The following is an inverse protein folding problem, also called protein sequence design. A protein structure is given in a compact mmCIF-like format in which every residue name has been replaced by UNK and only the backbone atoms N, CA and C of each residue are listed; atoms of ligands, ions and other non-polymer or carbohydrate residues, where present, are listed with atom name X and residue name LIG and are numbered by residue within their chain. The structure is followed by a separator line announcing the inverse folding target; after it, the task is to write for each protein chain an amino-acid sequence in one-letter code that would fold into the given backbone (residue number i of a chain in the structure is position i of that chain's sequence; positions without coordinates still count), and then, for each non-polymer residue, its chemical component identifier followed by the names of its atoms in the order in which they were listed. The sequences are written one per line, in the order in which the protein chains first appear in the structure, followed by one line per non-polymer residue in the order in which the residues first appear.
data_IF_240846194834
#
_entry.id   IF_240846194834
#
_cell.length_a   1.000
_cell.length_b   1.000
_cell.length_c   1.000
_cell.angle_alpha   90.00
_cell.angle_beta   90.00
_cell.angle_gamma   90.00
#
_symmetry.space_group_name_H-M   'P 1'
#
loop_
_entity.id
_entity.type
_entity.pdbx_description
1 polymer ?
#
# COMPACT_ATOMS: atom_id res chain seq x y z
N UNK A 1 -2.10 9.05 -14.31
CA UNK A 1 -0.95 8.48 -14.37
C UNK A 1 -0.25 9.24 -15.39
N UNK A 2 1.10 10.38 -14.60
CA UNK A 2 1.86 10.73 -15.41
C UNK A 2 3.17 9.95 -15.77
N UNK A 3 4.63 10.55 -16.56
CA UNK A 3 5.49 9.40 -16.63
C UNK A 3 6.10 10.96 -17.69
N UNK A 4 7.47 10.87 -17.17
CA UNK A 4 8.39 11.54 -17.77
C UNK A 4 9.53 10.79 -18.17
N UNK A 5 9.52 10.93 -19.48
CA UNK A 5 10.84 9.45 -20.71
C UNK A 5 11.68 10.18 -20.79
N UNK A 6 11.73 11.92 -20.23
CA UNK A 6 13.45 12.35 -20.40
C UNK A 6 14.45 11.74 -19.19
N UNK A 7 15.80 12.01 -19.79
CA UNK A 7 16.54 11.14 -18.81
C UNK A 7 16.65 12.31 -17.61
N UNK A 8 16.45 13.13 -17.57
CA UNK A 8 16.62 13.95 -16.14
C UNK A 8 15.09 14.59 -15.56
N UNK A 9 15.32 14.46 -14.52
CA UNK A 9 14.35 14.97 -13.61
C UNK A 9 13.19 16.38 -14.12
N UNK A 10 12.06 16.50 -14.38
CA UNK A 10 11.40 17.62 -14.38
C UNK A 10 10.68 18.50 -13.62
N UNK A 11 10.17 19.11 -13.34
CA UNK A 11 8.87 19.66 -12.49
C UNK A 11 7.75 20.24 -13.06
N UNK A 12 6.62 20.79 -12.35
CA UNK A 12 5.87 21.51 -13.18
C UNK A 12 4.40 21.24 -12.76
N UNK A 13 3.62 22.20 -12.95
CA UNK A 13 1.98 22.62 -12.89
C UNK A 13 1.31 21.29 -13.71
N UNK A 14 0.37 20.33 -12.89
CA UNK A 14 -0.52 19.64 -13.75
C UNK A 14 -1.37 20.52 -13.54
N UNK A 15 -2.47 20.26 -14.87
CA UNK A 15 -3.91 20.80 -14.33
C UNK A 15 -4.85 19.38 -15.04
N UNK A 16 -5.69 19.11 -14.88
CA UNK A 16 -6.86 17.70 -14.63
C UNK A 16 -8.23 18.47 -15.00
N UNK A 17 -8.60 18.17 -16.11
CA UNK A 17 -9.97 18.37 -16.40
C UNK A 17 -11.12 17.35 -15.37
N UNK A 18 -12.14 17.47 -14.75
CA UNK A 18 -12.69 16.87 -14.08
C UNK A 18 -14.15 15.86 -15.17
N UNK A 19 -14.50 16.44 -16.56
CA UNK A 19 -15.39 15.56 -17.44
C UNK A 19 -14.64 14.68 -17.68
N UNK A 20 -13.35 14.63 -18.12
CA UNK A 20 -12.28 13.62 -18.58
C UNK A 20 -12.27 11.98 -17.35
N UNK A 21 -12.48 12.16 -16.63
CA UNK A 21 -11.98 11.28 -15.12
C UNK A 21 -13.52 10.97 -14.80
N UNK A 22 -14.09 11.65 -14.18
CA UNK A 22 -15.90 11.82 -13.44
C UNK A 22 -16.85 11.23 -14.64
N UNK A 23 -16.87 11.96 -15.38
CA UNK A 23 -17.87 11.61 -16.02
C UNK A 23 -18.90 12.77 -16.04
N UNK A 24 -19.26 13.58 -14.70
CA UNK A 24 -20.11 14.65 -13.83
C UNK A 24 -19.05 15.50 -13.36
N UNK A 25 -19.88 16.63 -14.50
CA UNK A 25 -18.73 18.05 -14.47
C UNK A 25 -19.02 18.93 -13.19
N UNK A 26 -19.86 18.55 -12.36
CA UNK A 26 -20.22 19.04 -10.66
C UNK A 26 -19.15 18.43 -9.57
N UNK A 27 -18.55 17.54 -9.75
CA UNK A 27 -17.33 16.69 -8.72
C UNK A 27 -16.02 17.16 -9.47
N UNK A 28 -15.16 17.54 -8.07
CA UNK A 28 -14.41 18.08 -8.08
C UNK A 28 -13.17 17.22 -7.15
N UNK A 29 -12.58 16.89 -8.26
CA UNK A 29 -12.02 15.42 -7.46
C UNK A 29 -10.30 16.34 -6.51
N UNK A 30 -10.35 16.28 -5.80
CA UNK A 30 -8.72 16.51 -4.94
C UNK A 30 -7.84 15.38 -4.49
N UNK A 31 -6.62 15.28 -5.10
CA UNK A 31 -5.82 14.46 -5.31
C UNK A 31 -4.80 14.69 -4.66
N UNK A 32 -4.11 12.98 -4.29
CA UNK A 32 -2.70 12.87 -3.87
C UNK A 32 -1.53 12.32 -4.24
N UNK A 33 -0.60 12.09 -3.92
CA UNK A 33 0.38 11.84 -4.72
C UNK A 33 0.09 9.96 -3.90
N UNK A 34 0.08 8.94 -5.08
CA UNK A 34 0.26 7.55 -4.58
C UNK A 34 1.26 7.26 -4.06
N UNK A 35 1.25 6.77 -2.54
CA UNK A 35 2.68 6.70 -1.90
C UNK A 35 2.21 5.36 -0.90
N UNK A 36 3.25 4.32 -0.52
CA UNK A 36 3.39 3.82 0.08
C UNK A 36 2.69 3.51 1.73
N UNK A 37 3.36 4.54 2.07
CA UNK A 37 3.42 5.33 3.34
C UNK A 37 2.40 6.64 3.76
N UNK A 38 2.99 7.34 3.17
CA UNK A 38 2.41 8.80 2.72
C UNK A 38 2.78 9.75 1.99
N UNK A 39 1.79 10.61 1.83
CA UNK A 39 2.52 11.66 0.63
C UNK A 39 1.33 13.01 1.22
N UNK A 40 1.83 14.44 0.76
CA UNK A 40 1.13 15.52 0.47
C UNK A 40 0.90 16.06 -0.56
N UNK A 41 -0.03 16.96 -0.74
CA UNK A 41 -0.14 17.91 -2.38
C UNK A 41 -1.05 18.93 -1.77
N UNK A 42 -0.53 20.14 -2.83
CA UNK A 42 -1.59 20.94 -2.79
C UNK A 42 -2.35 21.27 -3.85
N UNK A 43 -3.56 20.93 -3.62
CA UNK A 43 -4.50 20.91 -5.13
C UNK A 43 -5.13 22.76 -4.90
N UNK A 44 -5.23 23.12 -6.24
CA UNK A 44 -5.62 24.19 -6.54
C UNK A 44 -7.04 24.22 -7.80
N UNK A 45 -8.11 24.36 -7.10
CA UNK A 45 -9.57 24.06 -7.83
C UNK A 45 -10.07 25.51 -8.55
N UNK A 46 -10.59 25.27 -9.32
CA UNK A 46 -10.48 26.57 -10.33
C UNK A 46 -11.29 25.83 -11.75
N UNK A 47 -12.65 26.39 -11.62
CA UNK A 47 -13.78 26.03 -12.60
C UNK A 47 -13.76 24.19 -12.97
N UNK A 48 -13.53 23.76 -13.86
CA UNK A 48 -13.87 22.31 -14.29
C UNK A 48 -12.12 21.89 -14.28
N UNK A 49 -11.28 22.43 -13.30
CA UNK A 49 -9.47 21.92 -13.70
C UNK A 49 -9.15 21.90 -11.74
N UNK A 50 -8.92 20.69 -11.32
CA UNK A 50 -7.59 20.79 -10.44
C UNK A 50 -6.23 20.41 -10.64
N UNK A 51 -5.11 21.60 -10.60
CA UNK A 51 -3.98 22.29 -10.74
C UNK A 51 -3.24 21.86 -9.72
N UNK A 52 -2.11 21.33 -9.38
CA UNK A 52 -1.01 21.16 -8.58
C UNK A 52 0.40 21.16 -9.13
N UNK A 53 1.29 21.46 -8.12
CA UNK A 53 2.83 21.61 -8.48
C UNK A 53 3.23 19.93 -8.28
N UNK A 54 4.03 19.81 -8.88
CA UNK A 54 4.87 18.25 -9.05
C UNK A 54 5.87 18.09 -9.21
N UNK A 55 6.92 17.52 -8.96
CA UNK A 55 8.00 16.65 -9.61
C UNK A 55 8.02 15.37 -10.30
N UNK A 56 8.44 15.35 -11.49
CA UNK A 56 8.86 13.83 -12.07
C UNK A 56 9.63 12.87 -12.29
N UNK A 57 10.40 12.36 -11.82
CA UNK A 57 11.06 11.72 -11.54
C UNK A 57 11.86 11.08 -13.04
N UNK A 58 13.10 11.19 -13.84
CA UNK A 58 13.24 10.67 -15.08
C UNK A 58 13.09 9.06 -15.09
N UNK A 59 12.28 8.68 -15.75
CA UNK A 59 11.96 7.19 -16.48
C UNK A 59 11.36 6.63 -15.77
N UNK A 60 10.00 7.56 -14.28
CA UNK A 60 9.51 7.06 -13.72
C UNK A 60 8.42 7.49 -13.45
N UNK A 61 7.31 6.67 -13.43
CA UNK A 61 5.76 6.81 -13.38
C UNK A 61 5.29 7.56 -11.85
N UNK A 62 4.56 8.54 -12.13
CA UNK A 62 4.64 9.19 -10.92
C UNK A 62 2.49 8.72 -11.04
N UNK A 63 1.75 8.46 -9.81
CA UNK A 63 0.46 8.11 -9.89
C UNK A 63 0.25 8.67 -8.54
N UNK A 64 -1.03 9.94 -8.65
CA UNK A 64 -2.00 10.43 -7.89
C UNK A 64 -2.91 9.67 -8.35
N UNK A 65 -3.63 9.74 -6.72
CA UNK A 65 -4.72 9.05 -6.46
C UNK A 65 -6.35 9.86 -5.94
N UNK A 66 -7.45 9.54 -5.48
CA UNK A 66 -7.94 10.74 -5.24
C UNK A 66 -8.52 10.83 -3.78
N UNK A 67 -8.80 11.60 -3.05
CA UNK A 67 -9.14 11.59 -1.45
C UNK A 67 -10.04 11.34 -1.49
N UNK A 68 -10.68 12.88 -1.99
CA UNK A 68 -12.08 12.73 -2.24
C UNK A 68 -12.78 13.16 -3.56
N UNK A 69 -13.99 13.67 -3.76
CA UNK A 69 -14.87 14.42 -4.81
C UNK A 69 -15.69 15.47 -3.71
N UNK A 70 -15.85 17.06 -4.32
CA UNK A 70 -16.59 17.48 -3.74
C UNK A 70 -17.59 17.74 -4.43
N UNK A 71 -18.68 17.89 -4.37
CA UNK A 71 -19.74 18.17 -5.26
C UNK A 71 -20.11 19.69 -5.01
N UNK A 72 -20.57 20.80 -6.04
CA UNK A 72 -20.72 22.30 -5.62
C UNK A 72 -20.14 23.12 -4.76
N UNK A 73 -18.75 22.48 -5.08
CA UNK A 73 -16.98 23.43 -4.78
C UNK A 73 -17.36 24.52 -5.31
N UNK A 74 -17.22 26.14 -4.81
CA UNK A 74 -16.84 27.37 -5.19
C UNK A 74 -15.64 27.12 -6.31
N UNK A 75 -15.41 28.09 -7.44
CA UNK A 75 -14.15 28.53 -7.86
C UNK A 75 -13.37 29.26 -6.85
N UNK A 76 -11.95 29.24 -7.54
CA UNK A 76 -10.52 29.31 -6.35
C UNK A 76 -10.36 29.02 -5.14
N UNK A 77 -10.73 27.44 -4.92
CA UNK A 77 -10.44 26.57 -3.82
C UNK A 77 -9.11 26.00 -3.85
N UNK A 78 -8.70 26.33 -2.38
CA UNK A 78 -7.38 25.89 -1.83
C UNK A 78 -7.51 24.40 -1.44
N UNK A 79 -6.98 23.50 -1.86
CA UNK A 79 -6.93 21.93 -0.69
C UNK A 79 -5.38 21.31 -0.29
N UNK A 80 -5.20 21.35 1.02
CA UNK A 80 -4.38 21.14 1.41
C UNK A 80 -4.45 19.37 1.16
N UNK A 81 -4.28 18.34 0.53
CA UNK A 81 -4.34 16.94 1.08
C UNK A 81 -3.43 16.27 1.58
N UNK A 82 -3.66 15.32 2.35
CA UNK A 82 -2.69 13.99 2.55
C UNK A 82 -3.14 12.78 2.72
N UNK A 83 -2.16 11.82 2.54
CA UNK A 83 -2.10 10.23 3.07
C UNK A 83 -1.26 9.82 3.73
N UNK A 84 -2.16 8.66 4.44
CA UNK A 84 -0.82 8.11 5.67
C UNK A 84 -1.70 6.63 6.03
N UNK A 85 -0.62 5.74 5.94
CA UNK A 85 -0.96 4.14 5.27
C UNK A 85 -0.45 3.13 6.00
N UNK A 86 -1.15 2.46 6.15
CA UNK A 86 -0.90 1.57 7.10
C UNK A 86 -1.27 -0.23 6.80
N UNK A 87 -1.25 -1.42 7.12
CA UNK A 87 -1.74 -2.30 6.88
C UNK A 87 -3.32 -2.48 7.09
N UNK A 88 -3.44 -1.97 8.36
CA UNK A 88 -5.13 -1.79 9.13
C UNK A 88 -5.68 -0.66 8.87
N UNK A 89 -5.12 0.45 8.25
CA UNK A 89 -5.50 1.37 7.96
C UNK A 89 -5.68 2.99 6.85
N UNK A 90 -5.59 2.93 6.32
CA UNK A 90 -5.72 4.00 5.35
C UNK A 90 -6.16 5.59 6.08
N UNK A 91 -5.87 6.76 5.95
CA UNK A 91 -6.14 7.97 6.34
C UNK A 91 -5.76 8.70 5.05
N UNK A 92 -7.23 8.98 4.50
CA UNK A 92 -6.64 10.44 2.93
C UNK A 92 -7.85 11.87 4.13
N UNK A 93 -6.66 12.68 3.85
CA UNK A 93 -7.28 14.11 4.73
C UNK A 93 -7.26 15.21 3.52
N UNK A 94 -8.08 15.92 3.48
CA UNK A 94 -8.37 17.25 2.48
C UNK A 94 -9.14 18.41 3.52
N UNK A 95 -7.57 19.52 3.97
CA UNK A 95 -7.82 20.63 4.60
C UNK A 95 -8.36 21.63 3.50
N UNK A 96 -9.49 22.24 3.73
CA UNK A 96 -9.40 23.48 2.58
C UNK A 96 -9.23 24.89 3.19
N UNK A 97 -7.87 25.07 2.39
CA UNK A 97 -7.37 26.24 3.22
C UNK A 97 -7.82 27.26 2.82
N UNK A 98 -8.17 27.75 1.44
CA UNK A 98 -8.69 28.47 1.00
C UNK A 98 -10.34 28.45 -0.05
N UNK A 99 -10.94 28.92 0.90
CA UNK A 99 -12.35 29.01 -0.04
C UNK A 99 -13.62 29.97 0.22
N UNK A 100 -14.72 30.40 -0.47
CA UNK A 100 -15.93 30.82 0.26
C UNK A 100 -16.62 29.99 1.01
N UNK A 101 -17.30 30.55 1.82
CA UNK A 101 -18.61 29.16 2.64
C UNK A 101 -19.49 28.96 1.56
N UNK A 102 -19.73 27.30 1.63
CA UNK A 102 -20.44 26.91 0.51
C UNK A 102 -21.01 25.76 1.30
N UNK A 103 -22.13 24.98 0.44
CA UNK A 103 -22.52 23.49 1.25
C UNK A 103 -22.60 22.34 -0.16
N UNK A 104 -21.73 21.60 0.49
CA UNK A 104 -21.32 21.05 -1.07
C UNK A 104 -21.93 19.29 -0.27
N UNK A 105 -21.37 18.69 -1.29
CA UNK A 105 -21.56 16.92 -1.14
C UNK A 105 -20.26 16.37 -1.29
N UNK A 106 -20.24 15.39 -0.49
CA UNK A 106 -18.47 14.62 -0.49
C UNK A 106 -18.39 13.27 -0.83
N UNK A 107 -17.93 12.61 -1.66
CA UNK A 107 -17.98 11.57 -2.15
C UNK A 107 -16.58 10.53 -1.89
N UNK A 108 -16.22 9.52 -1.46
CA UNK A 108 -15.23 8.90 -1.45
C UNK A 108 -14.82 7.24 -2.18
N UNK A 109 -13.94 7.16 -2.79
CA UNK A 109 -13.73 6.06 -3.15
C UNK A 109 -14.24 4.75 -2.48
N UNK A 110 -14.79 3.73 -3.02
CA UNK A 110 -14.27 2.50 -2.28
C UNK A 110 -13.00 1.91 -2.74
N UNK A 111 -12.87 1.38 -1.34
CA UNK A 111 -11.10 0.66 -1.52
C UNK A 111 -11.54 -1.04 -0.87
N UNK A 112 -11.08 -1.59 -2.42
CA UNK A 112 -11.51 -3.24 -2.53
C UNK A 112 -10.35 -3.75 -0.33
N UNK A 113 -11.30 -4.79 -0.38
CA UNK A 113 -10.70 -4.97 1.42
C UNK A 113 -10.77 -3.72 2.70
N UNK A 114 -11.59 -2.89 1.97
CA UNK A 114 -11.45 -1.61 3.33
C UNK A 114 -12.99 -1.16 3.84
N UNK A 115 -13.31 -1.01 4.84
CA UNK A 115 -14.48 -0.19 5.28
C UNK A 115 -14.26 1.05 5.23
N UNK A 116 -15.20 1.70 4.82
CA UNK A 116 -14.66 3.59 4.86
C UNK A 116 -15.64 4.02 5.92
N UNK A 117 -15.34 5.22 6.37
CA UNK A 117 -15.71 5.98 7.15
C UNK A 117 -15.36 7.87 7.05
N UNK A 118 -16.37 8.36 6.65
CA UNK A 118 -16.24 9.63 6.21
C UNK A 118 -16.51 10.72 7.08
N UNK A 119 -15.84 11.40 7.36
CA UNK A 119 -15.58 12.36 8.12
C UNK A 119 -15.90 13.85 7.77
N UNK A 120 -16.00 14.76 8.49
CA UNK A 120 -15.93 16.13 8.04
C UNK A 120 -15.91 17.03 10.12
N UNK A 121 -14.60 17.73 9.93
CA UNK A 121 -14.04 18.27 11.55
C UNK A 121 -14.62 17.03 12.74
N UNK A 122 -13.86 15.78 12.19
CA UNK A 122 -14.03 14.34 12.99
C UNK A 122 -15.64 13.71 13.16
N UNK A 123 -16.47 14.25 12.84
CA UNK A 123 -17.70 13.88 12.81
C UNK A 123 -17.99 13.01 11.61
N UNK A 124 -18.75 11.61 11.97
CA UNK A 124 -19.23 10.99 11.08
C UNK A 124 -19.44 12.01 10.23
N UNK A 125 -20.24 11.69 8.64
CA UNK A 125 -21.15 11.88 7.33
C UNK A 125 -21.54 10.88 7.34
N UNK A 126 -23.12 10.59 6.04
CA UNK A 126 -23.24 9.80 5.19
C UNK A 126 -22.69 10.50 4.08
N UNK A 127 -21.94 9.64 3.24
CA UNK A 127 -21.86 10.20 1.55
C UNK A 127 -22.84 10.44 1.04
N UNK A 128 -22.60 11.56 0.18
CA UNK A 128 -23.49 12.25 -0.78
C UNK A 128 -24.54 12.87 0.28
N UNK A 129 -24.20 13.33 1.06
CA UNK A 129 -25.02 14.09 2.48
C UNK A 129 -24.64 15.32 2.22
N UNK A 130 -25.56 16.63 1.93
CA UNK A 130 -25.12 17.99 1.73
C UNK A 130 -24.52 18.65 3.23
N UNK A 131 -23.26 18.83 3.09
CA UNK A 131 -22.81 19.60 4.79
C UNK A 131 -22.44 21.13 4.61
N UNK A 132 -22.32 21.67 4.78
CA UNK A 132 -21.46 22.87 5.04
C UNK A 132 -20.37 23.21 5.33
N UNK A 133 -19.63 23.86 4.55
CA UNK A 133 -18.12 23.63 4.35
C UNK A 133 -17.68 25.24 4.19
N UNK A 134 -16.17 25.24 4.83
CA UNK A 134 -16.01 26.74 4.75
C UNK A 134 -14.14 26.31 5.47
N UNK A 135 -13.47 27.72 5.04
CA UNK A 135 -11.91 27.37 5.08
C UNK A 135 -11.89 27.12 6.66
N UNK A 136 -11.00 26.20 6.99
CA UNK A 136 -10.43 25.58 7.66
C UNK A 136 -10.87 23.95 8.11
N UNK A 137 -12.27 24.09 7.12
CA UNK A 137 -12.63 22.96 7.50
C UNK A 137 -11.94 21.42 7.23
N UNK A 138 -12.00 20.01 7.80
CA UNK A 138 -10.95 19.14 7.66
C UNK A 138 -11.97 17.91 7.29
N UNK A 139 -11.68 17.48 5.91
CA UNK A 139 -12.34 16.01 5.66
C UNK A 139 -11.55 14.92 5.75
N UNK A 140 -11.89 14.00 6.39
CA UNK A 140 -11.16 12.65 6.60
C UNK A 140 -11.97 11.94 5.84
N UNK A 141 -11.64 10.74 5.03
CA UNK A 141 -11.78 9.27 4.49
C UNK A 141 -10.96 8.54 4.95
N UNK A 142 -11.82 8.05 6.37
CA UNK A 142 -10.82 6.46 7.11
C UNK A 142 -11.12 5.48 6.36
N UNK A 143 -10.33 4.30 6.32
CA UNK A 143 -10.12 3.24 5.19
C UNK A 143 -9.85 2.12 6.73
N UNK A 144 -10.28 1.41 7.15
CA UNK A 144 -10.21 0.29 7.77
C UNK A 144 -10.17 -1.02 7.10
N UNK A 145 -8.86 -1.90 7.45
CA UNK A 145 -8.68 -3.43 6.25
C UNK A 145 -9.84 -4.08 7.28
N UNK A 146 -10.62 -4.69 5.85
CA UNK A 146 -11.19 -6.43 6.33
C UNK A 146 -10.42 -7.29 6.33
N UNK A 147 -9.11 -7.23 6.22
CA UNK A 147 -8.30 -8.28 6.56
C UNK A 147 -7.08 -8.42 7.47
N UNK A 148 -6.74 -6.92 7.63
CA UNK A 148 -5.43 -6.93 8.42
C UNK A 148 -6.06 -6.04 9.79
N UNK A 149 -5.87 -7.31 10.95
CA UNK A 149 -6.36 -7.09 12.61
C UNK A 149 -5.24 -6.40 12.98
N UNK A 150 -4.18 -6.23 12.46
CA UNK A 150 -3.17 -6.04 13.35
C UNK A 150 -2.37 -4.66 12.89
N UNK A 151 -1.60 -3.52 13.64
CA UNK A 151 -1.09 -3.11 13.15
C UNK A 151 0.65 -3.04 12.76
N UNK A 152 0.95 -2.23 11.47
CA UNK A 152 1.91 -2.67 10.73
C UNK A 152 3.15 -3.06 11.38
N UNK A 153 3.43 -2.54 12.82
CA UNK A 153 4.41 -2.54 13.90
C UNK A 153 4.48 -4.28 14.23
N UNK A 154 3.14 -4.57 13.84
CA UNK A 154 2.98 -6.20 14.45
C UNK A 154 4.12 -6.77 13.22
N UNK A 155 3.92 -6.84 12.42
CA UNK A 155 4.66 -7.82 10.98
C UNK A 155 5.93 -7.11 10.86
N UNK A 156 6.07 -5.98 11.34
CA UNK A 156 7.46 -5.42 11.49
C UNK A 156 8.41 -5.65 12.40
N UNK A 157 7.62 -6.21 13.72
CA UNK A 157 8.53 -6.56 14.76
C UNK A 157 8.33 -8.07 14.92
N UNK A 158 7.66 -8.70 14.15
CA UNK A 158 7.01 -10.23 14.59
C UNK A 158 8.74 -11.29 14.46
N UNK A 159 8.71 -11.73 14.94
CA UNK A 159 10.03 -12.92 14.92
C UNK A 159 10.12 -14.01 13.78
N UNK A 160 10.14 -13.33 12.19
CA UNK A 160 10.22 -14.26 11.50
C UNK A 160 12.08 -14.56 11.23
N UNK A 161 13.05 -13.57 11.53
CA UNK A 161 14.27 -14.09 11.54
C UNK A 161 15.06 -13.94 12.81
N UNK A 162 15.90 -14.46 13.12
CA UNK A 162 16.61 -13.57 14.06
C UNK A 162 17.76 -12.36 13.91
N UNK A 163 18.41 -12.37 14.51
CA UNK A 163 19.50 -10.91 14.62
C UNK A 163 20.55 -11.07 13.32
N UNK A 164 20.51 -12.75 13.34
CA UNK A 164 21.89 -13.41 12.42
C UNK A 164 21.07 -12.97 10.63
N UNK A 165 19.82 -12.79 10.78
CA UNK A 165 18.55 -13.15 9.57
C UNK A 165 18.34 -14.67 9.59
N UNK A 166 18.69 -15.37 10.30
CA UNK A 166 18.16 -16.98 10.51
C UNK A 166 16.95 -16.89 10.09
N UNK A 167 15.46 -17.84 9.57
CA UNK A 167 14.74 -17.98 9.48
C UNK A 167 14.39 -18.31 11.17
N UNK A 168 13.47 -18.22 11.76
CA UNK A 168 13.20 -18.58 13.56
C UNK A 168 11.63 -18.91 13.22
N UNK A 169 10.87 -18.78 12.45
CA UNK A 169 9.18 -18.84 12.55
C UNK A 169 9.12 -20.69 12.31
N UNK A 170 8.01 -20.72 12.61
CA UNK A 170 7.28 -21.91 12.45
C UNK A 170 5.71 -21.78 12.07
N UNK A 171 5.40 -22.93 11.17
CA UNK A 171 4.37 -22.42 10.78
C UNK A 171 3.21 -24.01 11.47
N UNK A 172 2.54 -23.80 11.92
CA UNK A 172 1.35 -24.61 12.40
C UNK A 172 -0.25 -24.68 11.69
N UNK A 173 -0.29 -25.97 11.34
CA UNK A 173 -1.08 -26.49 10.75
C UNK A 173 -1.85 -27.30 11.47
N UNK A 174 -3.34 -27.43 11.51
CA UNK A 174 -4.14 -28.92 11.49
C UNK A 174 -3.63 -30.30 10.90
N UNK A 175 -3.06 -30.91 11.11
CA UNK A 175 -3.27 -31.96 9.97
C UNK A 175 -4.86 -32.85 9.26
N UNK A 176 -5.88 -32.36 9.85
CA UNK A 176 -7.42 -32.62 9.29
C UNK A 176 -6.95 -31.31 8.30
N UNK A 177 -6.38 -30.27 8.16
CA UNK A 177 -6.77 -29.12 7.17
C UNK A 177 -5.61 -28.97 6.14
N UNK A 178 -5.82 -30.03 4.97
CA UNK A 178 -5.37 -30.40 3.95
C UNK A 178 -4.93 -28.64 3.35
N UNK A 179 -5.45 -28.35 3.14
CA UNK A 179 -5.81 -26.53 2.58
C UNK A 179 -4.71 -25.57 3.27
N UNK A 180 -4.67 -26.09 4.66
CA UNK A 180 -3.56 -25.33 5.11
C UNK A 180 -2.12 -25.75 4.99
N UNK A 181 -1.93 -26.98 4.60
CA UNK A 181 -0.77 -27.16 4.16
C UNK A 181 -0.66 -26.67 3.18
N UNK A 182 -1.10 -26.38 2.19
CA UNK A 182 -1.10 -25.96 0.23
C UNK A 182 -0.25 -24.98 1.01
N UNK A 183 -1.13 -23.94 1.83
CA UNK A 183 -1.22 -22.51 1.71
C UNK A 183 0.46 -22.14 2.49
N UNK A 184 0.67 -23.13 3.93
CA UNK A 184 2.25 -23.26 4.46
C UNK A 184 3.01 -22.99 3.40
N UNK A 185 2.89 -24.09 2.58
CA UNK A 185 4.03 -23.84 1.26
C UNK A 185 4.60 -22.66 0.44
N UNK A 186 2.99 -21.33 0.44
CA UNK A 186 3.87 -20.75 0.54
C UNK A 186 4.67 -19.69 1.09
N UNK A 187 4.97 -19.81 2.76
CA UNK A 187 5.56 -19.43 3.50
C UNK A 187 7.47 -19.94 3.10
N UNK A 188 7.51 -21.40 2.73
CA UNK A 188 8.48 -22.01 2.35
C UNK A 188 9.05 -21.26 1.16
N UNK A 189 7.72 -20.95 -0.29
CA UNK A 189 9.03 -20.54 -1.52
C UNK A 189 9.40 -19.17 -1.30
N UNK A 190 8.84 -18.22 -0.21
CA UNK A 190 9.14 -17.02 0.02
C UNK A 190 10.49 -16.99 0.96
N UNK A 191 10.74 -17.63 1.83
CA UNK A 191 12.15 -17.70 2.76
C UNK A 191 12.94 -18.28 1.95
N UNK A 192 12.88 -19.80 0.91
CA UNK A 192 13.76 -19.93 0.10
C UNK A 192 14.30 -19.72 -0.97
N UNK A 193 13.15 -17.97 -1.34
CA UNK A 193 13.58 -17.37 -2.25
C UNK A 193 14.64 -16.36 -1.54
N UNK A 194 14.31 -15.87 -0.31
CA UNK A 194 15.54 -14.72 -0.16
C UNK A 194 16.21 -15.30 0.46
N UNK A 195 16.54 -16.33 0.65
CA UNK A 195 17.82 -17.00 0.74
C UNK A 195 18.50 -17.28 -0.61
N UNK A 196 17.74 -18.06 -1.58
CA UNK A 196 18.47 -17.93 -2.89
C UNK A 196 19.08 -17.16 -3.62
N UNK A 197 18.37 -16.22 -3.30
CA UNK A 197 18.60 -14.39 -3.59
C UNK A 197 19.76 -13.46 -2.97
N UNK A 198 20.25 -14.30 -1.75
CA UNK A 198 21.19 -13.94 -0.36
C UNK A 198 20.57 -12.83 0.14
N UNK A 199 19.35 -12.26 0.10
CA UNK A 199 18.34 -11.26 1.04
C UNK A 199 18.79 -11.66 2.36
N UNK A 200 18.56 -13.19 2.63
CA UNK A 200 18.86 -14.23 4.03
C UNK A 200 19.95 -14.69 3.73
N UNK A 201 20.85 -15.54 5.04
CA UNK A 201 21.77 -16.19 5.05
C UNK A 201 21.44 -17.46 4.69
N UNK A 202 22.04 -18.81 3.74
CA UNK A 202 21.74 -19.80 3.57
C UNK A 202 21.46 -20.38 5.24
N UNK A 203 20.37 -21.18 5.05
CA UNK A 203 20.28 -22.03 6.77
C UNK A 203 18.79 -23.50 6.54
N UNK A 204 18.54 -23.76 7.30
CA UNK A 204 17.09 -24.02 7.40
C UNK A 204 16.01 -22.81 6.58
N UNK A 205 14.84 -23.87 6.08
CA UNK A 205 13.74 -23.07 5.85
C UNK A 205 12.78 -22.87 7.22
N UNK A 206 11.63 -22.39 6.36
CA UNK A 206 10.42 -22.29 7.66
C UNK A 206 10.03 -23.73 7.96
N UNK A 207 9.90 -23.99 9.14
CA UNK A 207 9.10 -25.16 10.01
C UNK A 207 7.82 -25.10 9.25
N UNK A 208 7.35 -26.14 9.08
CA UNK A 208 5.82 -26.23 9.14
C UNK A 208 5.77 -27.67 10.00
N UNK A 209 4.81 -27.72 10.71
CA UNK A 209 4.22 -28.30 11.88
C UNK A 209 2.90 -28.71 11.83
N UNK A 210 2.70 -29.59 12.12
CA UNK A 210 1.25 -30.51 12.52
C UNK A 210 1.33 -30.97 14.34
N UNK A 211 1.65 -29.87 15.04
CA UNK A 211 1.43 -30.08 16.62
C UNK A 211 0.06 -29.17 16.99
N UNK A 212 -0.65 -30.06 17.74
CA UNK A 212 -1.76 -29.56 18.22
C UNK A 212 -1.86 -29.28 19.99
N UNK A 213 -0.68 -29.61 20.41
CA UNK A 213 -0.13 -29.06 21.77
C UNK A 213 1.35 -28.02 21.51
N UNK A 214 1.15 -27.75 20.67
CA UNK A 214 2.01 -26.27 19.84
C UNK A 214 1.67 -25.03 20.57
N UNK A 215 2.13 -24.47 21.33
CA UNK A 215 0.92 -23.18 22.24
C UNK A 215 1.24 -22.07 21.04
N UNK A 216 0.45 -21.12 20.93
CA UNK A 216 0.24 -20.42 20.48
C UNK A 216 2.09 -19.12 20.76
N UNK A 217 2.98 -18.38 20.29
CA UNK A 217 4.02 -17.32 21.28
C UNK A 217 4.10 -16.54 19.83
N UNK A 218 5.23 -16.10 20.31
CA UNK A 218 6.12 -15.14 19.09
C UNK A 218 6.56 -15.98 17.96
N UNK A 219 6.79 -15.69 17.21
CA UNK A 219 7.19 -16.70 15.65
C UNK A 219 6.83 -18.22 15.61
N UNK A 220 4.89 -18.00 16.20
CA UNK A 220 4.17 -19.22 15.78
C UNK A 220 3.35 -18.30 14.65
N UNK A 221 3.16 -18.92 13.54
CA UNK A 221 2.18 -18.64 12.54
C UNK A 221 1.21 -19.85 12.64
N UNK A 222 -0.18 -19.81 12.83
CA UNK A 222 -1.20 -20.55 12.59
C UNK A 222 -2.16 -20.53 11.55
N UNK A 223 -2.42 -21.15 10.57
CA UNK A 223 -2.99 -20.97 9.63
C UNK A 223 -4.36 -22.10 9.58
N UNK A 224 -5.32 -21.56 9.15
CA UNK A 224 -6.60 -22.18 9.03
C UNK A 224 -7.63 -22.05 8.27
N UNK A 225 -8.03 -22.68 7.49
CA UNK A 225 -9.08 -22.47 6.45
C UNK A 225 -10.35 -22.80 5.96
N UNK A 226 -10.85 -22.79 8.16
CA UNK A 226 -12.32 -23.56 8.58
C UNK A 226 -12.78 -22.24 8.68
N UNK A 227 -12.42 -21.30 9.00
CA UNK A 227 -13.10 -19.42 9.84
C UNK A 227 -13.83 -19.34 9.08
N UNK A 228 -14.92 -18.47 9.68
CA UNK A 228 -16.28 -17.94 9.54
C UNK A 228 -15.75 -16.76 8.36
N UNK A 229 -14.83 -16.25 8.68
CA UNK A 229 -14.05 -14.94 7.84
C UNK A 229 -12.39 -14.94 7.39
N UNK A 230 -11.90 -14.39 6.95
CA UNK A 230 -10.41 -14.29 6.31
C UNK A 230 -9.94 -13.41 6.74
N UNK A 231 -8.49 -13.15 7.95
CA UNK A 231 -8.34 -12.40 8.58
C UNK A 231 -6.85 -12.71 9.15
N UNK A 232 -5.77 -11.53 9.08
CA UNK A 232 -4.56 -11.88 9.60
C UNK A 232 -4.93 -10.93 11.02
N UNK A 233 -4.42 -11.92 11.74
CA UNK A 233 -4.52 -11.64 13.23
C UNK A 233 -3.28 -11.32 13.77
N UNK A 234 -3.13 -11.15 15.52
CA UNK A 234 -2.37 -11.01 16.54
C UNK A 234 -2.82 -12.07 17.50
N UNK A 235 -2.58 -13.13 17.81
CA UNK A 235 -3.40 -13.96 19.14
C UNK A 235 -2.79 -13.46 20.58
N UNK A 236 -3.18 -13.35 21.44
CA UNK A 236 -2.66 -12.42 22.59
C UNK A 236 -1.49 -13.34 23.23
N UNK A 237 -0.94 -14.36 22.76
CA UNK A 237 0.54 -15.13 23.41
C UNK A 237 1.16 -14.02 22.24
N UNK A 238 1.24 -13.25 21.27
CA UNK A 238 1.89 -12.49 20.48
C UNK A 238 2.49 -13.14 18.86
N UNK A 239 1.83 -14.84 18.96
CA UNK A 239 1.36 -15.36 17.42
C UNK A 239 0.96 -14.93 16.46
N UNK A 240 0.89 -15.15 15.30
CA UNK A 240 0.02 -14.41 14.06
C UNK A 240 -0.58 -15.80 13.58
N UNK A 241 -1.99 -15.59 13.66
CA UNK A 241 -3.24 -16.03 13.50
C UNK A 241 -3.79 -16.00 11.57
N UNK A 242 -3.89 -16.40 10.77
CA UNK A 242 -4.12 -16.53 9.09
C UNK A 242 -5.40 -17.54 8.99
N UNK A 243 -6.47 -16.66 9.39
CA UNK A 243 -7.71 -17.71 9.30
C UNK A 243 -8.46 -17.34 8.15
N UNK A 244 -8.98 -18.43 7.18
CA UNK A 244 -10.11 -17.96 6.04
C UNK A 244 -11.22 -19.22 5.81
N UNK A 245 -11.90 -18.67 4.79
CA UNK A 245 -13.37 -19.99 4.61
C UNK A 245 -13.14 -20.81 4.00
N UNK A 246 -11.59 -21.27 3.08
CA UNK A 246 -11.33 -22.41 2.30
C UNK A 246 -9.84 -21.78 1.94
N UNK A 247 -9.42 -23.23 1.39
CA UNK A 247 -8.22 -22.95 1.12
C UNK A 247 -7.57 -21.94 -0.28
N UNK A 248 -8.38 -21.80 -0.97
CA UNK A 248 -8.26 -20.54 -2.09
C UNK A 248 -8.26 -19.28 -1.32
N UNK A 249 -8.79 -18.86 -0.56
CA UNK A 249 -8.78 -17.80 0.70
C UNK A 249 -7.71 -17.77 1.76
N UNK A 250 -7.34 -18.62 1.94
CA UNK A 250 -6.77 -18.93 2.76
C UNK A 250 -4.83 -18.70 2.07
N UNK A 251 -4.71 -19.04 0.66
CA UNK A 251 -3.78 -19.19 -0.41
C UNK A 251 -3.33 -17.52 -0.86
N UNK A 252 -4.72 -17.08 -1.23
CA UNK A 252 -4.77 -15.46 -1.06
C UNK A 252 -4.45 -14.63 0.05
N UNK A 253 -4.69 -14.98 1.24
CA UNK A 253 -4.52 -14.09 2.50
C UNK A 253 -2.86 -14.50 2.66
N UNK A 254 -2.65 -15.66 3.20
CA UNK A 254 -1.09 -15.98 2.92
C UNK A 254 -0.41 -14.66 1.79
N UNK A 255 -0.58 -15.00 0.27
CA UNK A 255 0.20 -14.37 -0.14
C UNK A 255 -0.17 -12.34 -0.13
N UNK A 256 -1.12 -12.30 0.20
CA UNK A 256 -1.73 -11.07 0.46
C UNK A 256 -0.11 -10.57 1.60
N UNK A 257 -0.40 -11.63 3.23
CA UNK A 257 0.79 -11.25 3.90
C UNK A 257 2.49 -11.05 3.28
N UNK A 258 2.47 -11.77 2.56
CA UNK A 258 3.91 -12.39 2.60
C UNK A 258 4.28 -10.53 1.28
N UNK A 259 3.51 -10.45 0.75
CA UNK A 259 3.49 -9.49 -0.18
C UNK A 259 3.83 -8.12 0.70
N UNK A 260 3.55 -7.81 1.63
CA UNK A 260 4.01 -6.54 2.95
C UNK A 260 5.12 -7.18 3.82
N UNK A 261 5.40 -8.58 3.85
CA UNK A 261 6.83 -9.11 3.82
C UNK A 261 7.58 -8.53 2.86
N UNK A 262 7.75 -8.39 1.99
CA UNK A 262 8.90 -7.62 1.16
C UNK A 262 9.52 -6.38 1.40
N UNK A 263 8.86 -5.96 2.10
CA UNK A 263 9.23 -4.25 2.97
C UNK A 263 10.25 -4.53 3.49
N UNK A 264 9.97 -6.02 4.65
CA UNK A 264 11.65 -6.22 5.66
C UNK A 264 12.41 -6.78 4.50
N UNK A 265 11.91 -7.81 3.84
CA UNK A 265 13.43 -8.21 3.07
C UNK A 265 13.76 -7.64 2.03
N UNK A 266 13.82 -6.23 1.22
CA UNK A 266 13.89 -5.70 0.17
C UNK A 266 15.06 -6.91 -0.73
N UNK A 267 14.11 -7.04 -1.56
CA UNK A 267 15.14 -7.85 -2.64
C UNK A 267 15.22 -7.02 -3.70
N UNK A 268 16.45 -6.23 -4.32
CA UNK A 268 16.51 -5.76 -5.29
C UNK A 268 16.47 -6.30 -6.47
N UNK A 269 15.80 -6.52 -7.59
CA UNK A 269 16.29 -7.54 -8.82
C UNK A 269 17.51 -7.16 -9.53
N UNK A 270 18.35 -8.07 -10.02
CA UNK A 270 19.05 -7.53 -10.79
C UNK A 270 18.48 -6.99 -11.67
N UNK A 271 18.73 -5.93 -12.59
CA UNK A 271 18.23 -5.26 -14.08
C UNK A 271 19.35 -6.41 -14.97
N UNK A 272 18.63 -7.63 -14.84
CA UNK A 272 19.68 -8.66 -16.23
C UNK A 272 19.07 -8.39 -17.77
N UNK A 273 20.16 -8.11 -18.42
CA UNK A 273 20.24 -7.05 -19.62
C UNK A 273 18.70 -7.56 -20.38
N UNK A 274 18.13 -6.92 -20.31
CA UNK A 274 16.81 -7.04 -21.52
C UNK A 274 16.78 -7.87 -22.60
N UNK A 275 16.83 -9.18 -22.74
CA UNK A 275 16.27 -9.44 -24.15
C UNK A 275 16.31 -8.44 -25.23
N UNK A 276 17.05 -8.30 -25.83
CA UNK A 276 17.70 -7.18 -27.14
C UNK A 276 19.03 -6.59 -26.99
N UNK A 277 19.72 -6.56 -25.60
CA UNK A 277 20.95 -5.79 -25.85
C UNK A 277 22.09 -6.42 -26.37
N UNK A 278 23.17 -7.12 -27.31
CA UNK A 278 24.39 -7.38 -27.53
C UNK A 278 25.41 -7.52 -26.26
N UNK A 279 25.99 -8.36 -26.40
CA UNK A 279 27.05 -8.41 -25.24
C UNK A 279 28.10 -7.39 -25.32
N UNK A 280 28.52 -7.50 -26.77
CA UNK A 280 29.27 -5.85 -27.03
C UNK A 280 28.89 -4.44 -26.52
N UNK A 281 27.77 -4.59 -27.00
CA UNK A 281 27.20 -3.34 -26.09
C UNK A 281 27.16 -3.29 -24.90
N UNK A 282 26.82 -4.06 -24.31
CA UNK A 282 26.61 -4.23 -22.21
C UNK A 282 28.30 -4.17 -21.84
N UNK A 283 29.40 -4.90 -23.14
CA UNK A 283 30.70 -4.72 -22.59
C UNK A 283 30.92 -3.29 -22.79
N UNK A 284 31.43 -2.71 -24.22
CA UNK A 284 31.28 -1.61 -24.20
C UNK A 284 30.96 -0.40 -23.18
N UNK A 285 30.06 -0.48 -22.57
CA UNK A 285 29.52 0.39 -22.01
C UNK A 285 30.06 -0.14 -19.97
N UNK A 286 30.85 -0.80 -20.35
CA UNK A 286 31.13 -1.46 -19.16
C UNK A 286 30.12 -2.33 -18.29
N UNK A 287 28.85 -2.54 -18.52
CA UNK A 287 27.13 -3.06 -17.80
C UNK A 287 27.24 -4.31 -17.48
N UNK A 288 27.93 -4.98 -17.87
CA UNK A 288 28.33 -6.24 -18.03
C UNK A 288 28.07 -7.00 -16.55
N UNK A 289 27.03 -8.01 -15.91
CA UNK A 289 27.10 -8.44 -14.29
C UNK A 289 26.70 -6.74 -13.50
N UNK A 290 27.04 -5.95 -14.11
CA UNK A 290 26.46 -4.61 -13.30
C UNK A 290 24.72 -4.55 -13.08
N UNK A 291 24.50 -4.05 -11.80
CA UNK A 291 22.80 -4.32 -11.20
C UNK A 291 22.99 -2.61 -11.77
N UNK A 292 21.58 -2.17 -12.35
CA UNK A 292 21.26 -0.44 -11.83
C UNK A 292 20.95 -0.74 -10.57
N UNK A 293 20.59 1.07 -10.53
CA UNK A 293 20.23 1.32 -9.25
C UNK A 293 18.58 1.32 -9.18
N UNK A 294 18.05 0.13 -8.63
CA UNK A 294 16.81 0.14 -8.90
C UNK A 294 16.24 1.72 -7.46
N UNK A 295 15.88 2.25 -8.51
CA UNK A 295 15.10 3.38 -7.66
C UNK A 295 13.42 2.83 -7.56
N UNK A 296 13.58 2.12 -6.07
CA UNK A 296 11.87 1.72 -6.10
C UNK A 296 10.52 2.47 -6.18
N UNK A 297 9.86 2.19 -7.07
CA UNK A 297 8.52 3.03 -6.91
C UNK A 297 7.61 3.07 -6.00
N UNK A 298 6.95 4.45 -5.35
CA UNK A 298 5.84 4.42 -4.71
C UNK A 298 6.64 4.09 -2.91
N UNK A 299 7.60 4.25 -2.30
CA UNK A 299 7.87 3.88 -1.27
C UNK A 299 7.65 5.19 -0.32
N UNK A 300 8.72 6.16 -0.71
CA UNK A 300 8.42 7.78 0.59
C UNK A 300 8.74 8.79 -0.30
N UNK A 301 7.97 9.78 0.24
CA UNK A 301 8.66 11.49 -0.20
C UNK A 301 10.01 10.81 0.12
N UNK A 302 11.31 11.41 -0.76
CA UNK A 302 12.46 11.81 -0.72
C UNK A 302 11.95 13.09 -0.33
N UNK A 303 12.19 12.99 1.46
CA UNK A 303 12.58 14.86 1.28
C UNK A 303 13.57 15.53 1.21
N UNK A 304 13.69 16.28 -0.24
CA UNK A 304 14.45 16.87 -1.13
C UNK A 304 15.99 16.99 -1.08
N UNK A 305 16.31 16.12 -1.84
CA UNK A 305 17.67 16.47 -2.14
C UNK A 305 18.24 17.50 -2.36
#
# INVERSE_FOLDING_TARGET
FFGNSRAEDCSGTVSVAYDLLTGHSGEKPVFVRKMRDSASLTNRIDGDRTRFETSFPSRIPVLFETVCSISDAPDAMVVEARSEKSLEREVYTATLKETSDFTGKIAIRAIRGFEADLKVNGQSIAPDTPVPLKAGDVITAEYRSSLFKLPQSAISSFPFTDAKGKVICLVRIDSKDPDAKEAAAGFTRFFDFLQKKRVLPKGPGVKIVSDPDLRDGPGVITLNSKSDKAEIALTSAGGLRIDARNGEELDRTVRCLLDRMDERYPYVFPFQAVHGMPKEVLAYFGMTGKTLEARKFFEREDPAK
#
